data_IF_407241472887
#
_entry.id   IF_407241472887
#
_cell.length_a   1.000
_cell.length_b   1.000
_cell.length_c   1.000
_cell.angle_alpha   90.00
_cell.angle_beta   90.00
_cell.angle_gamma   90.00
#
_symmetry.space_group_name_H-M   'P 1'
#
loop_
_entity.id
_entity.type
_entity.pdbx_description
1 polymer ?
#
# COMPACT_ATOMS: atom_id res chain seq x y z
N UNK A 1 -2.76 -55.39 -14.24
CA UNK A 1 -2.10 -54.90 -12.83
C UNK A 1 -1.46 -54.29 -13.40
N UNK A 2 -1.83 -52.78 -13.45
CA UNK A 2 -1.21 -51.53 -13.09
C UNK A 2 -1.70 -50.65 -12.36
N UNK A 3 -1.60 -50.67 -11.09
CA UNK A 3 -1.90 -49.81 -10.08
C UNK A 3 -0.07 -49.22 -9.31
N UNK A 4 0.09 -48.19 -9.50
CA UNK A 4 1.37 -47.80 -8.61
C UNK A 4 2.34 -46.96 -9.94
N UNK A 5 1.74 -45.83 -10.18
CA UNK A 5 2.29 -44.55 -10.49
C UNK A 5 1.63 -42.89 -9.85
N UNK A 6 0.21 -42.90 -9.63
CA UNK A 6 -0.05 -42.06 -9.00
C UNK A 6 -0.29 -41.08 -8.04
N UNK A 7 0.46 -42.38 -7.13
CA UNK A 7 0.51 -41.50 -5.66
C UNK A 7 1.71 -40.77 -5.47
N UNK A 8 2.88 -40.99 -5.84
CA UNK A 8 4.04 -40.07 -6.00
C UNK A 8 3.70 -38.85 -6.70
N UNK A 9 3.06 -38.57 -8.26
CA UNK A 9 2.84 -37.49 -8.73
C UNK A 9 2.11 -36.63 -8.01
N UNK A 10 1.17 -37.12 -6.82
CA UNK A 10 0.03 -36.40 -5.71
C UNK A 10 0.62 -36.00 -4.41
N UNK A 11 1.79 -36.66 -4.18
CA UNK A 11 2.24 -35.89 -2.89
C UNK A 11 3.62 -34.80 -3.17
N UNK A 12 4.19 -34.77 -4.50
CA UNK A 12 5.00 -34.03 -4.83
C UNK A 12 3.92 -32.58 -5.43
N UNK A 13 2.67 -32.60 -6.21
CA UNK A 13 1.81 -31.77 -6.33
C UNK A 13 1.53 -31.13 -5.32
N UNK A 14 1.03 -31.64 -3.74
CA UNK A 14 0.68 -31.20 -2.92
C UNK A 14 1.79 -30.76 -1.72
N UNK A 15 2.60 -31.03 -1.72
CA UNK A 15 3.86 -30.54 -1.29
C UNK A 15 3.89 -28.98 -1.55
N UNK A 16 4.36 -28.83 -3.36
CA UNK A 16 4.56 -28.17 -4.02
C UNK A 16 3.31 -26.78 -3.98
N UNK A 17 2.13 -26.95 -4.13
CA UNK A 17 0.66 -26.37 -3.61
C UNK A 17 1.19 -25.57 -1.96
N UNK A 18 1.24 -26.43 -0.81
CA UNK A 18 1.50 -26.37 0.54
C UNK A 18 2.67 -25.03 0.16
N UNK A 19 3.88 -25.06 -0.07
CA UNK A 19 4.98 -24.52 -0.57
C UNK A 19 4.52 -23.16 -1.18
N UNK A 20 3.71 -22.76 -2.15
CA UNK A 20 3.03 -21.77 -3.08
C UNK A 20 2.33 -21.36 -1.99
N UNK A 21 1.47 -22.19 -1.29
CA UNK A 21 0.35 -21.29 -0.59
C UNK A 21 1.07 -20.60 1.09
N UNK A 22 1.66 -21.41 1.41
CA UNK A 22 2.53 -20.57 2.88
C UNK A 22 3.50 -19.55 2.25
N UNK A 23 3.70 -19.72 0.61
CA UNK A 23 4.84 -17.92 0.13
C UNK A 23 3.71 -17.26 -0.21
N UNK A 24 2.69 -17.52 -0.35
CA UNK A 24 2.08 -16.28 -1.12
C UNK A 24 1.07 -15.77 0.59
N UNK A 25 1.04 -16.48 1.83
CA UNK A 25 0.65 -15.93 3.43
C UNK A 25 1.55 -15.13 3.52
N UNK A 26 3.12 -15.39 3.19
CA UNK A 26 3.97 -14.46 4.07
C UNK A 26 3.64 -13.27 2.99
N UNK A 27 3.42 -13.41 1.57
CA UNK A 27 3.93 -12.35 1.07
C UNK A 27 2.93 -10.55 1.32
N UNK A 28 1.48 -11.67 1.55
CA UNK A 28 0.31 -10.56 1.83
C UNK A 28 0.94 -10.57 3.37
N UNK A 29 1.27 -10.94 4.56
CA UNK A 29 1.63 -10.71 5.95
C UNK A 29 2.61 -9.43 5.61
N UNK A 30 3.67 -9.47 4.68
CA UNK A 30 5.12 -8.68 4.35
C UNK A 30 4.20 -7.44 4.26
N UNK A 31 3.53 -7.35 3.12
CA UNK A 31 2.14 -6.20 2.22
C UNK A 31 1.86 -5.25 2.98
N UNK A 32 1.16 -6.37 4.33
CA UNK A 32 0.55 -5.43 5.36
C UNK A 32 1.17 -4.45 5.99
N UNK A 33 2.52 -5.58 6.68
CA UNK A 33 3.46 -4.53 7.30
C UNK A 33 4.05 -3.45 6.45
N UNK A 34 4.19 -3.65 5.45
CA UNK A 34 4.57 -2.42 4.40
C UNK A 34 3.57 -0.90 4.30
N UNK A 35 2.69 -1.45 4.13
CA UNK A 35 1.34 -0.28 3.69
C UNK A 35 1.39 0.16 5.43
N UNK A 36 1.63 -0.28 6.74
CA UNK A 36 1.51 0.14 8.06
C UNK A 36 2.96 0.89 8.28
N UNK A 37 4.05 0.33 7.82
CA UNK A 37 5.54 1.19 8.41
C UNK A 37 4.99 2.34 7.35
N UNK A 38 4.84 2.58 5.86
CA UNK A 38 4.55 3.44 5.55
C UNK A 38 3.25 4.77 5.62
N UNK A 39 2.58 3.99 6.42
CA UNK A 39 1.53 4.84 6.58
C UNK A 39 2.09 5.65 8.10
N UNK A 40 2.79 5.19 9.06
CA UNK A 40 3.29 5.70 10.48
C UNK A 40 4.35 6.69 9.38
N UNK A 41 5.48 6.23 8.82
CA UNK A 41 6.57 7.18 8.11
C UNK A 41 5.68 8.37 7.40
N UNK A 42 4.71 8.37 6.71
CA UNK A 42 3.95 9.81 6.39
C UNK A 42 3.51 10.30 7.53
N UNK A 43 2.93 9.98 8.27
CA UNK A 43 2.15 10.63 9.63
C UNK A 43 3.40 11.29 10.29
N UNK A 44 4.64 10.92 10.65
CA UNK A 44 5.69 11.59 11.27
C UNK A 44 6.10 12.52 10.35
N UNK A 45 6.57 12.47 8.84
CA UNK A 45 7.13 13.30 7.78
C UNK A 45 6.17 14.97 8.02
N UNK A 46 4.54 14.30 7.79
CA UNK A 46 3.57 15.52 7.98
C UNK A 46 3.66 16.44 9.38
N UNK A 47 3.69 15.50 10.29
CA UNK A 47 3.48 16.20 11.37
C UNK A 47 4.95 17.03 11.75
N UNK A 48 5.95 16.39 11.30
CA UNK A 48 7.11 17.57 11.69
C UNK A 48 7.33 18.31 10.58
N UNK A 49 7.05 18.24 9.13
CA UNK A 49 6.38 18.96 8.31
C UNK A 49 5.91 20.65 8.26
N UNK A 50 4.78 20.37 9.17
CA UNK A 50 3.66 21.16 9.57
C UNK A 50 4.71 22.17 10.87
N UNK A 51 5.74 21.85 11.52
CA UNK A 51 6.07 22.96 12.51
C UNK A 51 7.72 23.36 12.12
N UNK A 52 8.75 22.38 10.93
CA UNK A 52 9.49 23.42 10.26
C UNK A 52 9.48 22.74 9.01
N UNK A 53 9.46 23.31 7.65
CA UNK A 53 9.90 22.67 6.49
C UNK A 53 10.85 22.54 6.28
N UNK A 54 11.48 21.04 6.48
CA UNK A 54 12.75 20.37 6.50
C UNK A 54 12.82 19.35 5.46
N UNK A 55 13.67 19.34 4.43
CA UNK A 55 14.10 18.24 3.33
C UNK A 55 13.87 17.03 3.94
N UNK A 56 14.40 16.99 5.42
CA UNK A 56 14.40 15.73 5.75
C UNK A 56 12.95 14.96 6.00
N UNK A 57 11.93 15.88 6.09
CA UNK A 57 10.32 15.78 6.72
C UNK A 57 9.89 14.78 5.18
N UNK A 58 10.27 15.86 4.10
CA UNK A 58 9.49 15.15 2.76
C UNK A 58 10.36 14.11 2.16
N UNK A 59 11.20 13.65 2.93
CA UNK A 59 12.18 12.47 2.44
C UNK A 59 11.50 11.37 4.00
N UNK A 60 10.66 11.44 4.51
CA UNK A 60 9.91 10.30 5.17
C UNK A 60 8.35 10.27 4.71
N UNK A 61 8.21 11.75 4.04
CA UNK A 61 6.48 11.21 3.32
C UNK A 61 7.08 10.23 2.00
N UNK A 62 8.01 10.67 1.22
CA UNK A 62 8.88 10.30 -0.25
C UNK A 62 9.21 8.55 0.45
N UNK A 63 9.92 8.01 1.42
CA UNK A 63 10.23 6.72 2.02
C UNK A 63 8.61 5.74 2.53
N UNK A 64 7.77 6.61 3.16
CA UNK A 64 6.28 6.02 3.54
C UNK A 64 5.40 6.00 2.30
N UNK A 65 5.61 6.97 1.08
CA UNK A 65 4.87 6.53 0.30
C UNK A 65 5.36 5.11 -0.88
N UNK A 66 6.59 5.20 -0.37
CA UNK A 66 7.33 4.06 -1.45
C UNK A 66 6.97 2.55 -0.58
N UNK A 67 7.25 2.67 1.00
CA UNK A 67 6.64 1.24 1.16
C UNK A 67 5.53 1.15 1.55
N UNK A 68 4.35 2.02 1.42
CA UNK A 68 2.66 1.50 1.00
C UNK A 68 2.91 1.34 -0.83
N UNK A 69 3.56 1.62 -1.65
CA UNK A 69 2.63 1.41 -3.33
C UNK A 69 4.27 -0.25 -3.14
N UNK A 70 5.00 -0.85 -2.22
CA UNK A 70 5.31 -2.39 -2.30
C UNK A 70 4.65 -2.85 -1.41
N UNK A 71 3.91 -2.50 -0.36
CA UNK A 71 2.97 -3.32 0.35
C UNK A 71 1.92 -3.88 -0.27
N UNK A 72 1.13 -2.13 -0.93
CA UNK A 72 0.03 -2.21 -2.25
C UNK A 72 0.20 -3.34 -3.01
N UNK A 73 1.66 -3.93 -3.94
CA UNK A 73 2.05 -4.65 -4.95
C UNK A 73 1.97 -5.94 -4.30
N UNK A 74 2.34 -6.58 -2.89
CA UNK A 74 2.58 -7.45 -2.52
C UNK A 74 1.27 -8.20 -2.27
N UNK A 75 0.33 -7.17 -1.67
CA UNK A 75 -0.83 -7.71 -1.49
C UNK A 75 -1.66 -8.04 -2.63
N UNK A 76 -1.38 -7.95 -3.87
CA UNK A 76 -1.79 -8.37 -4.91
C UNK A 76 -2.07 -10.16 -5.45
N UNK A 77 -0.76 -10.71 -5.10
CA UNK A 77 -0.41 -11.91 -5.52
C UNK A 77 -1.60 -12.97 -4.82
N UNK A 78 -2.12 -12.87 -3.55
CA UNK A 78 -2.74 -13.72 -2.48
C UNK A 78 -4.42 -12.94 -3.61
N UNK A 79 -4.45 -11.80 -3.90
CA UNK A 79 -5.38 -11.64 -4.51
C UNK A 79 -5.68 -11.97 -5.84
N UNK A 80 -5.07 -12.62 -6.69
CA UNK A 80 -5.15 -12.71 -7.83
C UNK A 80 -5.54 -14.37 -8.00
N UNK A 81 -5.54 -15.50 -6.65
CA UNK A 81 -5.69 -16.43 -6.68
C UNK A 81 -7.21 -17.05 -7.03
N UNK A 82 -7.94 -15.59 -6.32
CA UNK A 82 -9.66 -16.38 -6.37
C UNK A 82 -10.17 -14.63 -6.57
N UNK A 83 -10.58 -14.46 -7.62
CA UNK A 83 -10.99 -12.87 -7.61
C UNK A 83 -12.34 -12.51 -7.16
N UNK A 84 -12.53 -12.88 -6.01
CA UNK A 84 -13.80 -11.86 -5.36
C UNK A 84 -14.41 -10.69 -5.33
N UNK A 85 -15.15 -10.30 -5.33
CA UNK A 85 -15.33 -8.80 -5.41
C UNK A 85 -14.85 -8.12 -4.31
N UNK A 86 -14.92 -9.03 -3.28
CA UNK A 86 -14.26 -8.02 -1.92
C UNK A 86 -12.45 -7.97 -2.36
N UNK A 87 -11.86 -8.27 -2.81
CA UNK A 87 -10.31 -8.30 -2.99
C UNK A 87 -10.17 -7.01 -3.85
N UNK A 88 -11.09 -6.68 -5.03
CA UNK A 88 -11.57 -5.54 -6.14
C UNK A 88 -11.49 -4.36 -5.07
N UNK A 89 -12.39 -4.33 -4.50
CA UNK A 89 -12.45 -3.66 -3.18
C UNK A 89 -10.82 -2.85 -2.46
N UNK A 90 -10.01 -3.74 -2.04
CA UNK A 90 -8.93 -3.58 -1.81
C UNK A 90 -7.79 -3.04 -2.60
N UNK A 91 -8.05 -3.85 -3.67
CA UNK A 91 -7.22 -3.26 -4.81
C UNK A 91 -7.54 -1.94 -5.39
N UNK A 92 -9.16 -1.13 -5.29
CA UNK A 92 -9.35 -0.25 -5.74
C UNK A 92 -8.62 0.81 -4.17
N UNK A 93 -8.39 0.41 -3.12
CA UNK A 93 -8.88 1.07 -1.86
C UNK A 93 -7.04 1.25 -2.13
N UNK A 94 -5.92 0.53 -2.11
CA UNK A 94 -4.76 0.58 -2.43
C UNK A 94 -4.45 1.31 -3.74
N UNK A 95 -5.26 1.15 -4.89
CA UNK A 95 -4.66 1.95 -5.74
C UNK A 95 -4.89 3.67 -5.49
N UNK A 96 -6.05 3.84 -4.96
CA UNK A 96 -6.05 4.96 -4.54
C UNK A 96 -4.96 5.83 -3.40
N UNK A 97 -4.96 5.12 -2.55
CA UNK A 97 -3.62 5.37 -1.90
C UNK A 97 -2.61 5.89 -2.54
N UNK A 98 -2.09 5.18 -3.28
CA UNK A 98 -0.85 5.04 -4.22
C UNK A 98 -1.00 6.49 -5.46
N UNK A 99 -2.22 6.63 -5.24
CA UNK A 99 -2.48 7.69 -6.72
C UNK A 99 -2.33 9.07 -5.91
N UNK A 100 -2.67 8.77 -4.72
CA UNK A 100 -2.45 9.90 -3.35
C UNK A 100 -1.16 10.19 -2.95
N UNK A 101 0.10 9.10 -2.62
CA UNK A 101 0.89 9.01 -2.21
C UNK A 101 1.74 9.93 -3.63
N UNK A 102 1.74 9.54 -4.69
CA UNK A 102 2.36 9.87 -5.84
C UNK A 102 1.86 11.53 -5.81
N UNK A 103 1.44 11.88 -5.47
CA UNK A 103 0.80 13.72 -5.94
C UNK A 103 1.48 13.86 -4.89
N UNK A 104 1.38 13.58 -3.79
CA UNK A 104 2.28 14.06 -2.67
C UNK A 104 3.60 14.45 -2.82
N UNK A 105 4.72 13.21 -3.25
CA UNK A 105 5.72 13.17 -3.82
C UNK A 105 5.82 13.91 -5.19
N UNK A 106 5.04 14.13 -6.08
CA UNK A 106 5.30 14.99 -7.13
C UNK A 106 5.49 16.34 -6.47
N UNK A 107 4.48 16.98 -5.12
CA UNK A 107 5.03 18.24 -5.00
C UNK A 107 5.50 18.18 -4.58
N UNK A 108 6.68 16.96 -3.12
CA UNK A 108 7.38 17.43 -2.60
C UNK A 108 8.78 17.88 -3.48
N UNK A 109 8.66 16.85 -4.59
CA UNK A 109 10.04 17.53 -5.21
C UNK A 109 10.22 18.53 -6.22
N UNK A 110 8.97 19.23 -6.38
CA UNK A 110 8.79 20.75 -6.69
C UNK A 110 9.40 21.48 -5.60
N UNK A 111 8.76 21.40 -4.57
CA UNK A 111 9.28 22.25 -3.49
C UNK A 111 10.59 21.95 -3.36
N UNK A 112 11.34 20.41 -3.35
CA UNK A 112 12.59 20.94 -2.99
C UNK A 112 13.25 21.66 -4.32
N UNK A 113 13.02 21.27 -5.08
CA UNK A 113 13.70 21.78 -6.46
C UNK A 113 13.80 23.47 -6.79
N UNK A 114 12.17 24.21 -5.96
CA UNK A 114 12.36 25.55 -5.93
C UNK A 114 13.51 26.17 -5.10
N UNK A 115 13.35 25.51 -4.18
CA UNK A 115 14.51 25.83 -2.75
C UNK A 115 15.60 25.90 -2.99
N UNK A 116 16.41 25.11 -4.26
CA UNK A 116 17.55 25.02 -4.98
C UNK A 116 18.12 26.48 -5.64
N UNK A 117 16.90 27.04 -5.94
CA UNK A 117 16.97 28.33 -7.40
C UNK A 117 16.76 29.56 -6.52
N UNK A 118 16.85 29.66 -5.45
CA UNK A 118 16.34 31.27 -4.35
C UNK A 118 17.83 32.33 -4.37
N UNK A 119 18.28 32.70 -5.53
CA UNK A 119 18.54 33.89 -6.06
C UNK A 119 17.02 34.42 -6.46
N UNK A 120 16.44 35.64 -5.74
CA UNK A 120 15.60 35.63 -6.36
C UNK A 120 13.69 36.30 -6.65
N UNK A 121 13.35 36.22 -5.41
CA UNK A 121 12.23 37.41 -5.59
C UNK A 121 10.61 36.86 -6.52
N UNK A 122 10.68 36.02 -6.41
CA UNK A 122 9.13 35.92 -7.49
C UNK A 122 8.20 35.17 -5.78
N UNK A 123 7.53 36.19 -5.34
CA UNK A 123 6.50 35.62 -4.67
C UNK A 123 4.82 35.40 -5.49
N UNK A 124 5.59 34.33 -6.12
CA UNK A 124 4.26 33.31 -7.06
C UNK A 124 3.72 32.56 -5.85
N UNK A 125 2.52 32.89 -4.87
CA UNK A 125 1.81 31.99 -4.32
C UNK A 125 1.97 30.99 -4.11
N UNK A 126 2.52 31.02 -3.04
CA UNK A 126 2.95 29.22 -2.10
C UNK A 126 1.39 28.40 -1.92
N UNK A 127 0.69 29.15 -2.12
CA UNK A 127 -0.69 28.57 -1.82
C UNK A 127 -1.41 27.52 -2.69
N UNK A 128 -1.32 27.57 -4.07
CA UNK A 128 -1.20 27.22 -4.98
C UNK A 128 -0.78 25.85 -5.03
N UNK A 129 0.17 25.62 -4.87
CA UNK A 129 1.79 23.96 -4.39
C UNK A 129 0.94 23.98 -3.83
N UNK A 130 0.39 24.11 -2.37
CA UNK A 130 0.61 23.19 -1.49
C UNK A 130 -0.96 22.17 -1.81
N UNK A 131 -1.41 22.66 -2.98
CA UNK A 131 -2.95 21.64 -3.00
C UNK A 131 -3.25 20.34 -3.59
N UNK A 132 -1.80 20.67 -4.49
CA UNK A 132 -1.42 18.93 -5.04
C UNK A 132 -1.59 17.78 -3.93
N UNK A 133 -0.19 18.03 -2.62
CA UNK A 133 0.12 17.54 -1.79
C UNK A 133 -1.20 17.05 -0.54
N UNK A 134 -2.78 18.01 -0.52
CA UNK A 134 -3.37 18.15 0.36
C UNK A 134 -4.70 17.10 -0.78
N UNK A 135 -4.86 17.35 -2.01
CA UNK A 135 -5.64 16.76 -2.39
C UNK A 135 -4.90 15.05 -2.31
N UNK A 136 -3.83 14.99 -2.44
CA UNK A 136 -2.98 13.65 -2.38
C UNK A 136 -3.34 12.97 -1.16
N UNK A 137 -3.26 13.65 0.26
CA UNK A 137 -3.64 13.48 1.39
C UNK A 137 -5.06 12.60 1.27
N UNK A 138 -5.62 13.09 0.83
CA UNK A 138 -7.54 13.04 0.61
C UNK A 138 -7.33 11.78 0.12
N UNK A 139 -7.07 11.51 -1.07
CA UNK A 139 -7.30 10.37 -2.11
C UNK A 139 -7.06 9.06 -1.30
N UNK A 140 -5.46 9.68 -0.42
CA UNK A 140 -5.11 8.64 0.35
C UNK A 140 -5.64 7.80 1.24
N UNK A 141 -6.23 8.97 2.06
CA UNK A 141 -6.96 8.90 2.88
C UNK A 141 -8.85 7.68 2.73
N UNK A 142 -8.92 7.89 1.83
CA UNK A 142 -10.08 7.44 0.93
C UNK A 142 -9.87 5.89 0.53
N UNK A 143 -8.72 5.90 0.06
CA UNK A 143 -8.31 4.79 -0.55
C UNK A 143 -7.92 3.97 0.82
N UNK A 144 -7.42 3.88 2.04
CA UNK A 144 -7.30 3.37 3.28
C UNK A 144 -8.84 2.93 3.52
N UNK A 145 -9.74 4.04 3.83
CA UNK A 145 -10.84 3.54 4.37
C UNK A 145 -11.51 2.54 3.63
N UNK A 146 -11.49 2.74 1.95
CA UNK A 146 -11.86 1.26 1.06
C UNK A 146 -10.93 0.20 1.09
N UNK A 147 -9.77 0.34 1.33
CA UNK A 147 -8.98 -1.09 1.98
C UNK A 147 -9.67 -1.75 2.98
N UNK A 148 -9.28 -1.29 4.37
CA UNK A 148 -9.77 -1.49 5.34
C UNK A 148 -11.22 -1.95 5.77
N UNK A 149 -12.82 -1.20 4.70
CA UNK A 149 -13.92 -2.07 4.48
C UNK A 149 -13.52 -3.05 3.78
N UNK A 150 -13.02 -3.54 2.45
CA UNK A 150 -12.60 -4.92 2.13
C UNK A 150 -11.76 -6.04 3.20
N UNK A 151 -11.11 -5.92 3.85
CA UNK A 151 -10.17 -6.65 4.91
C UNK A 151 -11.36 -7.17 6.06
N UNK A 152 -11.92 -6.00 6.84
CA UNK A 152 -12.87 -6.40 7.54
C UNK A 152 -14.16 -7.30 7.05
N UNK A 153 -14.64 -6.95 5.91
CA UNK A 153 -15.50 -8.36 4.99
C UNK A 153 -14.64 -9.98 5.18
N UNK A 154 -13.16 -9.70 4.90
CA UNK A 154 -12.70 -11.03 4.77
C UNK A 154 -12.54 -11.64 6.18
N UNK A 155 -12.42 -10.59 6.75
CA UNK A 155 -11.94 -10.97 8.19
C UNK A 155 -13.37 -12.01 9.11
N UNK A 156 -14.43 -11.07 8.81
CA UNK A 156 -16.07 -11.79 8.81
C UNK A 156 -16.06 -12.82 8.48
N UNK A 157 -15.91 -13.10 6.95
CA UNK A 157 -15.74 -14.14 5.97
C UNK A 157 -15.09 -14.97 6.83
N UNK A 158 -14.12 -15.10 7.22
CA UNK A 158 -13.56 -16.42 7.60
C UNK A 158 -13.48 -17.05 8.95
N UNK A 159 -13.88 -16.03 9.61
CA UNK A 159 -15.03 -16.00 11.77
C UNK A 159 -15.83 -16.91 10.97
N UNK A 160 -17.03 -16.90 10.43
CA UNK A 160 -18.37 -17.41 9.80
C UNK A 160 -17.67 -19.10 9.40
N UNK A 161 -16.46 -18.86 8.98
CA UNK A 161 -16.48 -20.13 8.24
C UNK A 161 -16.10 -21.04 9.27
N UNK A 162 -14.89 -21.00 10.25
CA UNK A 162 -14.68 -21.12 11.60
C UNK A 162 -15.64 -21.59 12.84
N UNK A 163 -16.32 -21.02 12.16
CA UNK A 163 -17.79 -21.17 13.57
C UNK A 163 -18.48 -22.71 12.73
N UNK A 164 -18.67 -22.53 11.73
CA UNK A 164 -19.57 -23.59 11.03
C UNK A 164 -18.78 -25.23 11.15
N UNK A 165 -17.51 -25.18 11.16
CA UNK A 165 -16.63 -26.40 11.64
C UNK A 165 -16.89 -26.87 13.26
#
# INVERSE_FOLDING_TARGET
>A
IIASNDTGDEAERENQNMCLENKSEMLDKMGIELLALGNISNVIGTYFNINKQLKENDYLIIVGNSLQSIGAFLGVEAALLQMKAIQRIIILGNSLQSLGAGLQAYQGIINVSKNEIENEDSMVDKKNEKIIALIGIWIQAIGTIISAIGLTIIEKEERLEKIKI
#
